data_IF_247434757573
#
_entry.id   IF_247434757573
#
_cell.length_a   1.000
_cell.length_b   1.000
_cell.length_c   1.000
_cell.angle_alpha   90.00
_cell.angle_beta   90.00
_cell.angle_gamma   90.00
#
_symmetry.space_group_name_H-M   'P 1'
#
loop_
_entity.id
_entity.type
_entity.pdbx_description
1 polymer ?
#
# COMPACT_ATOMS: atom_id res chain seq x y z
N UNK A 1 -3.75 -27.55 -12.73
CA UNK A 1 -2.46 -27.35 -10.87
C UNK A 1 -1.94 -25.95 -11.28
N UNK A 2 -2.55 -24.69 -11.14
CA UNK A 2 -1.68 -23.63 -11.09
C UNK A 2 -0.97 -23.27 -10.14
N UNK A 3 -0.06 -23.06 -10.18
CA UNK A 3 1.23 -22.54 -9.11
C UNK A 3 0.71 -21.22 -8.76
N UNK A 4 -0.02 -21.28 -6.81
CA UNK A 4 0.03 -20.30 -6.07
C UNK A 4 1.00 -20.04 -5.35
N UNK A 5 1.84 -19.18 -5.32
CA UNK A 5 2.55 -18.24 -4.82
C UNK A 5 2.01 -16.85 -4.37
N UNK A 6 1.74 -16.41 -3.30
CA UNK A 6 1.24 -15.23 -2.89
C UNK A 6 2.27 -14.06 -3.72
N UNK A 7 1.94 -13.19 -3.70
CA UNK A 7 2.97 -12.01 -4.28
C UNK A 7 3.66 -11.80 -2.98
N UNK A 8 4.94 -11.64 -3.58
CA UNK A 8 6.32 -11.53 -2.72
C UNK A 8 6.69 -12.05 -1.54
N UNK A 9 5.96 -13.24 -1.22
CA UNK A 9 6.45 -13.95 0.36
C UNK A 9 7.52 -14.23 0.48
N UNK A 10 8.72 -14.04 -0.68
CA UNK A 10 10.54 -14.59 -0.15
C UNK A 10 11.00 -12.50 -0.58
N UNK A 11 10.15 -11.37 -0.47
CA UNK A 11 10.82 -10.63 -0.55
C UNK A 11 11.31 -10.29 0.92
N UNK A 12 12.26 -9.40 1.16
CA UNK A 12 13.11 -9.42 2.76
C UNK A 12 13.14 -8.25 3.08
N UNK A 13 12.40 -8.07 4.34
CA UNK A 13 12.20 -6.73 4.79
C UNK A 13 13.22 -6.65 6.25
N UNK A 14 13.06 -4.95 6.57
CA UNK A 14 13.95 -4.52 7.42
C UNK A 14 13.25 -4.63 8.60
N UNK A 15 13.45 -5.20 9.71
CA UNK A 15 12.61 -5.02 11.12
C UNK A 15 13.06 -4.70 11.57
N UNK A 16 11.99 -3.54 12.74
CA UNK A 16 12.15 -2.01 12.87
C UNK A 16 11.49 -1.82 14.36
N UNK A 17 12.29 -1.72 15.59
CA UNK A 17 11.62 -1.19 16.41
C UNK A 17 10.68 0.19 17.07
N UNK A 18 10.30 0.01 17.86
CA UNK A 18 9.13 1.12 18.23
C UNK A 18 9.77 2.28 17.89
N UNK A 19 10.97 3.11 17.46
CA UNK A 19 11.30 3.98 17.20
C UNK A 19 11.94 3.83 15.84
N UNK A 20 11.10 2.71 14.72
CA UNK A 20 11.87 2.94 13.37
C UNK A 20 13.47 2.36 13.04
N UNK A 21 14.28 2.35 14.11
CA UNK A 21 15.63 1.34 13.99
C UNK A 21 15.80 0.10 13.27
N UNK A 22 16.61 0.10 12.35
CA UNK A 22 16.49 -1.47 12.30
C UNK A 22 17.26 -2.40 12.76
N UNK A 23 16.50 -3.70 13.58
CA UNK A 23 17.09 -4.46 14.48
C UNK A 23 17.19 -5.96 13.95
N UNK A 24 16.90 -6.36 12.69
CA UNK A 24 17.08 -7.25 11.79
C UNK A 24 16.12 -7.60 10.40
N UNK A 25 16.31 -8.49 9.55
CA UNK A 25 15.31 -8.98 8.90
C UNK A 25 14.92 -10.34 8.52
N UNK A 26 13.81 -10.10 8.28
CA UNK A 26 12.99 -11.53 7.81
C UNK A 26 12.56 -11.20 6.45
N UNK A 27 11.80 -12.93 5.53
CA UNK A 27 11.13 -12.43 4.36
C UNK A 27 9.72 -11.79 4.94
N UNK A 28 9.20 -11.60 4.10
CA UNK A 28 7.55 -10.97 3.94
C UNK A 28 7.03 -11.83 4.81
N UNK A 29 6.93 -13.36 4.27
CA UNK A 29 6.23 -14.36 4.70
C UNK A 29 6.34 -13.91 6.10
N UNK A 30 7.73 -14.45 6.84
CA UNK A 30 7.78 -14.49 8.34
C UNK A 30 7.45 -13.02 9.24
N UNK A 31 7.55 -12.72 8.72
CA UNK A 31 7.25 -11.24 8.95
C UNK A 31 5.81 -10.90 9.52
N UNK A 32 5.06 -11.43 8.60
CA UNK A 32 3.47 -11.33 8.57
C UNK A 32 3.17 -12.39 9.52
N UNK A 33 4.11 -13.99 9.66
CA UNK A 33 3.81 -14.73 10.66
C UNK A 33 3.94 -14.23 12.05
N UNK A 34 5.05 -14.19 12.26
CA UNK A 34 5.63 -13.65 13.60
C UNK A 34 5.00 -12.38 13.99
N UNK A 35 4.12 -11.87 13.23
CA UNK A 35 3.80 -10.05 13.56
C UNK A 35 4.96 -9.16 13.84
N UNK A 36 6.03 -9.33 12.88
CA UNK A 36 7.41 -8.48 13.39
C UNK A 36 7.37 -6.85 12.38
N UNK A 37 7.20 -6.30 13.50
CA UNK A 37 7.01 -5.00 13.27
C UNK A 37 8.20 -3.96 11.87
N UNK A 38 7.66 -4.02 10.99
CA UNK A 38 8.21 -3.84 9.19
C UNK A 38 7.66 -2.07 9.16
N UNK A 39 8.58 -1.95 7.97
CA UNK A 39 8.39 -0.35 7.20
C UNK A 39 7.27 -0.84 6.18
N UNK A 40 5.92 -0.05 5.85
CA UNK A 40 5.63 0.38 4.50
C UNK A 40 4.90 1.40 4.62
N UNK A 41 4.85 1.88 2.93
CA UNK A 41 4.79 3.45 2.49
C UNK A 41 3.42 3.24 1.85
N UNK A 42 2.92 3.64 1.79
CA UNK A 42 1.48 4.00 1.41
C UNK A 42 1.46 5.90 0.31
N UNK A 43 1.00 5.91 -0.81
CA UNK A 43 0.91 6.95 -1.46
C UNK A 43 -0.34 7.40 -2.19
N UNK A 44 -0.70 8.54 -2.15
CA UNK A 44 -1.47 9.49 -1.98
C UNK A 44 -1.89 9.62 -3.58
N UNK A 45 -2.82 9.24 -4.45
CA UNK A 45 -2.39 9.43 -6.19
C UNK A 45 -3.53 10.67 -6.77
N UNK A 46 -2.90 11.47 -6.71
CA UNK A 46 -3.86 12.84 -7.36
C UNK A 46 -3.71 13.19 -9.00
N UNK A 47 -4.92 13.37 -9.60
CA UNK A 47 -4.64 13.88 -11.09
C UNK A 47 -4.80 15.56 -10.79
N UNK A 48 -4.42 15.94 -11.85
CA UNK A 48 -4.11 17.63 -12.38
C UNK A 48 -5.00 18.10 -12.19
N UNK A 49 -7.01 17.67 -11.75
CA UNK A 49 -8.06 18.07 -11.73
C UNK A 49 -8.56 17.85 -9.87
N UNK A 50 -7.04 17.42 -8.97
CA UNK A 50 -7.33 17.39 -7.95
C UNK A 50 -8.23 15.95 -7.73
N UNK A 51 -8.97 15.51 -8.06
CA UNK A 51 -9.50 13.63 -8.20
C UNK A 51 -8.49 12.75 -7.63
N UNK A 52 -9.06 11.96 -6.44
CA UNK A 52 -8.32 10.89 -5.94
C UNK A 52 -8.08 9.77 -6.75
N UNK A 53 -7.19 8.74 -6.84
CA UNK A 53 -7.39 7.79 -7.10
C UNK A 53 -8.05 6.79 -6.10
N UNK A 54 -9.11 5.72 -6.12
CA UNK A 54 -9.54 4.83 -5.66
C UNK A 54 -9.89 3.59 -6.11
N UNK A 55 -9.43 2.38 -5.30
CA UNK A 55 -9.64 1.10 -6.11
C UNK A 55 -9.74 0.25 -4.95
N UNK A 56 -10.61 -1.05 -5.62
CA UNK A 56 -10.66 -2.32 -4.70
C UNK A 56 -9.94 -3.16 -4.93
N UNK A 57 -9.52 -3.05 -3.76
CA UNK A 57 -7.70 -3.91 -3.20
C UNK A 57 -8.74 -5.52 -3.87
N UNK A 58 -7.58 -6.58 -3.78
CA UNK A 58 -7.88 -7.58 -4.32
C UNK A 58 -8.46 -8.85 -2.95
N UNK A 59 -8.46 -9.92 -3.26
CA UNK A 59 -9.37 -10.55 -2.10
C UNK A 59 -7.75 -11.16 -1.58
N UNK A 60 -6.83 -11.35 -2.50
CA UNK A 60 -5.66 -12.04 -1.95
C UNK A 60 -5.00 -11.25 -1.20
N UNK A 61 -4.82 -9.55 -0.57
CA UNK A 61 -4.72 -9.08 0.27
C UNK A 61 -4.69 -9.67 1.65
N UNK A 62 -3.65 -10.02 2.85
CA UNK A 62 -3.71 -10.03 3.98
C UNK A 62 -4.16 -9.49 5.19
N UNK A 63 -4.47 -8.27 4.15
CA UNK A 63 -5.07 -6.96 5.78
C UNK A 63 -6.54 -6.54 4.29
N UNK A 64 -7.69 -5.93 5.09
CA UNK A 64 -8.25 -5.88 4.04
C UNK A 64 -8.64 -6.11 2.81
N UNK A 65 -9.21 -7.38 2.36
CA UNK A 65 -9.61 -7.90 1.48
C UNK A 65 -10.73 -7.71 0.90
N UNK A 66 -10.57 -7.05 -0.61
CA UNK A 66 -12.05 -6.39 -1.26
C UNK A 66 -12.39 -4.75 -1.28
N UNK A 67 -12.00 -4.73 0.05
CA UNK A 67 -12.41 -3.08 0.24
C UNK A 67 -12.02 -2.16 -0.63
N UNK A 68 -12.75 -0.94 -0.82
CA UNK A 68 -11.98 0.10 -1.41
C UNK A 68 -10.86 0.84 -0.94
N UNK A 69 -9.51 1.03 -1.23
CA UNK A 69 -8.60 2.06 -0.77
C UNK A 69 -8.16 3.33 -1.77
N UNK A 70 -7.59 4.25 -0.96
CA UNK A 70 -7.24 5.38 -1.54
C UNK A 70 -5.81 5.99 -1.83
N UNK A 71 -4.82 4.87 -0.69
CA UNK A 71 -3.32 4.52 -1.23
C UNK A 71 -3.29 3.04 -2.31
N UNK A 72 -2.02 4.11 -3.13
CA UNK A 72 -1.12 2.91 -3.48
C UNK A 72 -0.20 2.40 -2.68
N UNK A 73 0.54 1.21 -2.58
CA UNK A 73 1.19 1.03 -1.59
C UNK A 73 2.06 -0.24 -0.99
N UNK A 74 2.81 -0.30 -0.22
CA UNK A 74 3.52 -2.01 -0.49
C UNK A 74 4.46 -1.39 0.96
N UNK A 75 5.06 -2.98 1.05
CA UNK A 75 6.02 -3.16 2.37
C UNK A 75 7.38 -2.13 1.95
N UNK A 76 7.89 -1.72 2.64
CA UNK A 76 9.54 -1.03 2.34
C UNK A 76 10.26 -2.57 1.92
N UNK A 77 11.71 -2.66 1.25
CA UNK A 77 12.64 -4.06 1.00
C UNK A 77 13.78 -3.03 1.97
N UNK A 78 13.81 -4.58 2.57
CA UNK A 78 15.08 -4.25 3.06
C UNK A 78 16.66 -3.39 2.47
N UNK A 79 16.79 -2.09 3.31
CA UNK A 79 17.66 -1.69 3.01
C UNK A 79 17.43 -0.45 1.71
N UNK A 80 15.41 -0.59 1.65
CA UNK A 80 15.27 0.21 0.90
C UNK A 80 14.32 1.54 1.93
N UNK A 81 14.95 2.96 0.99
CA UNK A 81 14.33 4.18 1.49
C UNK A 81 12.89 4.06 1.69
N UNK A 82 11.93 4.80 2.58
CA UNK A 82 10.61 4.60 1.79
C UNK A 82 10.56 5.64 0.46
N UNK A 83 11.18 7.01 0.38
CA UNK A 83 10.85 7.51 -0.72
C UNK A 83 11.18 6.57 -1.84
N UNK A 84 12.05 5.93 -2.06
CA UNK A 84 11.99 4.60 -3.13
C UNK A 84 10.91 3.57 -3.13
N UNK A 85 10.38 3.29 -1.85
CA UNK A 85 9.17 2.17 -2.32
C UNK A 85 8.34 3.39 -2.26
N UNK A 86 7.88 4.29 -2.01
CA UNK A 86 7.50 4.92 -2.38
C UNK A 86 7.03 5.25 -3.81
N UNK A 87 7.76 5.29 -4.25
CA UNK A 87 7.86 5.90 -5.96
C UNK A 87 8.04 4.22 -6.57
N UNK A 88 8.49 3.34 -6.48
CA UNK A 88 8.43 2.21 -6.84
C UNK A 88 7.04 1.97 -6.67
N UNK A 89 6.50 1.91 -5.78
CA UNK A 89 5.11 1.08 -5.52
C UNK A 89 3.52 1.81 -6.34
N UNK A 90 4.38 3.30 -6.19
CA UNK A 90 3.15 4.15 -6.75
C UNK A 90 3.17 3.58 -8.35
N UNK A 91 4.39 3.59 -9.45
CA UNK A 91 4.26 2.98 -10.30
C UNK A 91 4.32 2.19 -10.50
N UNK A 92 4.31 0.71 -9.93
CA UNK A 92 3.82 -0.25 -9.80
C UNK A 92 1.99 -0.86 -10.22
N UNK A 93 1.72 -0.08 -8.98
CA UNK A 93 0.11 -0.21 -9.32
C UNK A 93 -0.49 0.39 -10.09
N UNK A 94 0.01 1.67 -10.22
CA UNK A 94 -0.62 3.09 -11.37
C UNK A 94 -0.15 1.74 -12.99
N UNK A 95 0.89 1.04 -12.82
CA UNK A 95 1.17 0.25 -14.47
C UNK A 95 1.97 1.62 -15.19
N UNK A 96 2.59 2.55 -14.69
CA UNK A 96 3.21 3.82 -15.20
C UNK A 96 5.00 3.71 -14.91
N UNK A 97 5.69 4.78 -15.45
CA UNK A 97 6.84 5.13 -15.52
C UNK A 97 7.12 6.16 -15.88
N UNK A 98 8.12 7.31 -14.73
CA UNK A 98 8.38 8.51 -14.85
C UNK A 98 7.52 9.31 -13.92
N UNK A 99 6.61 9.06 -12.65
CA UNK A 99 6.20 9.51 -11.94
C UNK A 99 6.73 10.65 -11.54
N UNK A 100 6.95 11.87 -10.54
CA UNK A 100 7.69 12.39 -10.10
C UNK A 100 8.28 12.01 -8.61
N UNK A 101 9.00 12.58 -7.93
CA UNK A 101 8.74 12.08 -6.76
C UNK A 101 8.11 12.14 -5.84
N UNK A 102 7.49 10.85 -5.07
CA UNK A 102 6.50 10.89 -4.33
C UNK A 102 6.84 12.67 -2.82
N UNK A 103 6.02 13.23 -2.75
CA UNK A 103 5.98 14.14 -1.55
C UNK A 103 5.94 13.81 -0.23
N UNK A 104 6.75 13.65 0.85
CA UNK A 104 6.32 13.13 2.29
C UNK A 104 5.30 13.70 3.06
N UNK A 105 4.57 13.40 3.38
CA UNK A 105 3.33 13.87 4.38
C UNK A 105 3.85 13.89 5.64
N UNK A 106 3.48 12.46 6.11
CA UNK A 106 4.09 12.33 7.38
C UNK A 106 4.01 10.80 7.71
N UNK A 107 4.43 10.34 8.82
CA UNK A 107 4.98 8.97 9.41
C UNK A 107 4.19 8.63 10.98
N UNK A 108 3.87 7.53 10.77
CA UNK A 108 3.20 6.89 12.46
C UNK A 108 3.35 5.63 12.57
N UNK A 109 3.46 5.33 13.68
CA UNK A 109 3.58 3.23 13.70
C UNK A 109 1.78 2.85 14.03
N UNK A 110 1.74 2.18 13.00
CA UNK A 110 0.24 1.42 13.11
C UNK A 110 0.38 0.28 13.83
N UNK A 111 -0.22 -0.25 14.75
CA UNK A 111 0.09 -0.93 15.95
C UNK A 111 -1.34 -1.48 16.20
N UNK A 112 -1.25 -2.93 15.97
CA UNK A 112 -2.63 -3.80 16.89
C UNK A 112 -2.25 -5.53 17.49
N UNK A 113 -2.84 -6.00 17.83
CA UNK A 113 -2.15 -7.35 18.61
C UNK A 113 -1.91 -8.54 17.34
N UNK A 114 -2.55 -8.01 16.10
CA UNK A 114 -2.07 -8.66 14.57
C UNK A 114 -1.55 -8.25 13.67
N UNK A 115 -1.13 -7.02 14.04
CA UNK A 115 -0.30 -6.12 13.07
C UNK A 115 0.66 -5.36 13.54
N UNK A 116 2.04 -4.59 12.69
CA UNK A 116 2.56 -4.11 13.40
C UNK A 116 3.59 -3.61 12.41
N UNK A 117 3.04 -2.12 11.79
CA UNK A 117 4.18 -1.51 10.79
C UNK A 117 4.33 0.45 11.15
N UNK A 118 5.53 1.14 10.95
CA UNK A 118 5.78 1.56 10.52
C UNK A 118 5.20 2.31 9.23
N UNK A 119 4.53 3.16 8.99
CA UNK A 119 3.94 4.14 8.09
C UNK A 119 4.27 5.15 7.38
N UNK A 120 4.83 4.98 6.83
CA UNK A 120 5.29 6.59 5.88
C UNK A 120 3.92 6.91 4.64
N UNK A 121 3.70 7.75 4.91
CA UNK A 121 2.83 8.35 3.91
C UNK A 121 2.92 9.42 3.18
N UNK A 122 2.38 9.24 1.66
CA UNK A 122 3.21 10.32 0.39
C UNK A 122 1.87 10.89 -0.26
N UNK A 123 2.42 11.78 -1.12
CA UNK A 123 1.39 12.32 -2.31
C UNK A 123 2.10 12.28 -3.45
N UNK A 124 1.68 11.86 -5.12
CA UNK A 124 2.16 12.18 -5.91
C UNK A 124 0.97 12.49 -7.05
N UNK A 125 1.40 13.38 -7.77
CA UNK A 125 0.59 14.06 -9.08
C UNK A 125 0.78 12.90 -9.64
N UNK A 126 -0.12 12.25 -10.78
CA UNK A 126 -0.24 11.54 -11.83
C UNK A 126 -1.08 12.03 -12.89
N UNK A 127 -0.64 12.70 -13.93
CA UNK A 127 -1.52 12.86 -15.02
C UNK A 127 -1.06 12.11 -16.37
N UNK A 128 -0.61 10.84 -16.25
CA UNK A 128 -0.21 9.61 -16.86
C UNK A 128 -1.61 9.08 -16.81
N UNK A 129 -1.53 8.09 -18.03
CA UNK A 129 -3.08 7.15 -18.26
C UNK A 129 -2.81 5.93 -17.53
N UNK A 130 -3.36 5.29 -16.28
CA UNK A 130 -3.11 4.54 -15.56
C UNK A 130 -3.45 3.28 -16.28
N UNK A 131 -2.09 2.35 -16.39
CA UNK A 131 -2.61 1.04 -16.98
C UNK A 131 -2.41 0.00 -15.95
N UNK A 132 -3.04 -0.29 -15.13
CA UNK A 132 -2.93 -1.44 -14.14
C UNK A 132 -1.97 -2.54 -14.33
N UNK A 133 -0.57 -2.63 -13.07
CA UNK A 133 -0.37 -4.04 -13.10
C UNK A 133 -1.42 -4.95 -12.30
N UNK A 134 -1.86 -6.10 -12.72
CA UNK A 134 -3.24 -6.76 -12.73
C UNK A 134 -2.63 -7.48 -11.25
N UNK A 135 -1.44 -7.22 -10.51
CA UNK A 135 -1.28 -7.84 -8.52
C UNK A 135 -2.47 -7.42 -7.89
N UNK A 136 -2.76 -5.81 -7.99
CA UNK A 136 -3.52 -5.61 -6.67
C UNK A 136 -4.89 -4.91 -6.39
N UNK A 137 -5.56 -4.53 -7.11
CA UNK A 137 -7.01 -3.77 -7.60
C UNK A 137 -7.93 -4.51 -8.87
N UNK A 138 -9.20 -4.66 -8.17
CA UNK A 138 -9.98 -5.29 -9.67
C UNK A 138 -10.35 -4.27 -10.01
N UNK A 139 -11.20 -2.81 -9.60
CA UNK A 139 -11.41 -1.65 -10.64
C UNK A 139 -11.01 -0.65 -9.81
N UNK A 140 -10.34 0.19 -11.20
CA UNK A 140 -10.20 1.67 -10.56
C UNK A 140 -11.23 2.57 -10.96
N UNK A 141 -11.87 3.85 -9.46
CA UNK A 141 -12.28 5.09 -9.83
C UNK A 141 -11.61 6.49 -9.47
N UNK A 142 -12.21 7.68 -10.01
CA UNK A 142 -11.53 8.50 -9.91
C UNK A 142 -12.54 9.20 -8.79
N UNK A 143 -12.04 10.15 -7.45
CA UNK A 143 -12.91 10.79 -6.21
C UNK A 143 -12.73 12.03 -6.19
N UNK A 144 -14.08 12.96 -6.36
CA UNK A 144 -13.57 14.22 -5.30
C UNK A 144 -13.49 14.01 -4.24
N UNK A 145 -12.74 14.61 -3.82
CA UNK A 145 -12.32 14.85 -1.92
C UNK A 145 -13.33 15.38 -1.55
N UNK A 146 -13.75 14.86 -0.17
CA UNK A 146 -15.14 15.03 0.33
C UNK A 146 -16.83 14.61 0.02
N UNK A 147 -16.27 13.38 -1.28
CA UNK A 147 -17.61 13.10 -1.46
C UNK A 147 -17.44 11.58 -1.33
N UNK A 148 -17.60 10.82 -0.32
CA UNK A 148 -18.03 9.75 -0.25
C UNK A 148 -18.83 9.07 -0.69
N UNK A 149 -18.57 7.85 -1.36
CA UNK A 149 -19.53 7.19 -2.08
C UNK A 149 -20.81 6.49 -1.52
N UNK A 150 -22.18 6.94 -1.43
CA UNK A 150 -23.14 6.34 -0.94
C UNK A 150 -23.12 4.93 -1.65
N UNK A 151 -23.16 4.05 -0.74
CA UNK A 151 -23.09 2.58 -0.74
C UNK A 151 -22.86 1.32 0.03
N UNK A 152 -22.25 1.99 1.09
CA UNK A 152 -21.77 0.48 2.15
C UNK A 152 -23.13 0.12 3.12
N UNK A 153 -23.66 -1.09 2.14
CA UNK A 153 -24.77 -1.38 2.85
C UNK A 153 -24.22 -2.11 4.38
N UNK A 154 -24.20 -2.15 5.22
CA UNK A 154 -24.67 -2.04 6.94
C UNK A 154 -25.55 -3.39 6.63
N UNK A 155 -24.94 -4.31 6.79
CA UNK A 155 -25.00 -6.01 6.95
C UNK A 155 -25.59 -5.97 8.55
N UNK A 156 -26.50 -5.48 9.11
CA UNK A 156 -27.02 -5.80 10.65
C UNK A 156 -26.67 -7.10 11.02
N UNK A 157 -26.17 -7.87 11.56
CA UNK A 157 -26.33 -9.45 11.88
C UNK A 157 -26.53 -9.33 13.72
N UNK A 158 -27.59 -8.98 13.83
CA UNK A 158 -27.68 -9.64 15.47
C UNK A 158 -26.73 -10.81 16.47
#
# INVERSE_FOLDING_TARGET
MSDQAPLSADEMLDIVDEQDRVVGQARRADAYARKLRHRCSFVHVRDGAGRVFVHRRTARKPVFPSHYDMFVGGVVGAGETYDEAALREAEEELGVRGLPAPVPLFRFLYETPEHAWWSAVYEVRCDLPVHRAQRDCSQPASAKPGRAQPGAQRDGGK
#
